data_IF_011761030952
#
_entry.id   IF_011761030952
#
_cell.length_a   1.000
_cell.length_b   1.000
_cell.length_c   1.000
_cell.angle_alpha   90.00
_cell.angle_beta   90.00
_cell.angle_gamma   90.00
#
_symmetry.space_group_name_H-M   'P 1'
#
loop_
_entity.id
_entity.type
_entity.pdbx_description
1 polymer ?
#
# COMPACT_ATOMS: atom_id res chain seq x y z
N UNK A 1 2.53 -28.58 -46.18
CA UNK A 1 1.47 -27.94 -45.61
C UNK A 1 1.60 -26.59 -45.26
N UNK A 2 1.37 -25.12 -46.23
CA UNK A 2 1.57 -24.24 -45.81
C UNK A 2 0.24 -23.33 -45.30
N UNK A 3 0.15 -23.64 -43.80
CA UNK A 3 -1.30 -22.92 -43.59
C UNK A 3 -0.68 -21.30 -43.84
N UNK A 4 -1.47 -20.65 -44.83
CA UNK A 4 -1.66 -19.05 -44.82
C UNK A 4 -2.34 -19.04 -43.66
N UNK A 5 -2.09 -17.86 -42.95
CA UNK A 5 -2.71 -17.27 -42.00
C UNK A 5 -2.80 -15.65 -43.01
N UNK A 6 -4.15 -16.19 -43.24
CA UNK A 6 -4.59 -14.73 -43.86
C UNK A 6 -5.13 -13.33 -43.01
N UNK A 7 -4.06 -12.05 -42.54
CA UNK A 7 -4.63 -11.46 -41.84
C UNK A 7 -5.03 -10.35 -42.54
N UNK A 8 -6.31 -10.93 -41.89
CA UNK A 8 -7.52 -9.74 -42.96
C UNK A 8 -7.65 -8.52 -41.30
N UNK A 9 -6.57 -8.03 -40.87
CA UNK A 9 -6.99 -7.07 -39.56
C UNK A 9 -6.27 -6.61 -39.50
N UNK A 10 -5.44 -5.44 -40.69
CA UNK A 10 -5.02 -4.63 -40.81
C UNK A 10 -5.42 -3.31 -40.37
N UNK A 11 -6.68 -2.96 -40.04
CA UNK A 11 -6.81 -2.01 -39.61
C UNK A 11 -7.07 -1.92 -38.04
N UNK A 12 -7.33 -3.15 -37.64
CA UNK A 12 -7.72 -3.05 -36.07
C UNK A 12 -6.32 -3.26 -35.44
N UNK A 13 -4.83 -3.45 -35.86
CA UNK A 13 -3.68 -3.30 -35.17
C UNK A 13 -3.73 -1.91 -35.08
N UNK A 14 -3.59 -1.34 -36.31
CA UNK A 14 -3.18 -0.10 -36.90
C UNK A 14 -4.26 1.02 -36.12
N UNK A 15 -5.69 0.85 -35.52
CA UNK A 15 -6.29 1.78 -34.72
C UNK A 15 -5.60 1.40 -33.31
N UNK A 16 -6.00 0.33 -32.66
CA UNK A 16 -5.25 -0.17 -31.37
C UNK A 16 -3.67 0.61 -30.89
N UNK A 17 -3.51 0.46 -31.71
CA UNK A 17 -1.49 1.22 -31.95
C UNK A 17 -1.96 2.03 -31.71
N UNK A 18 -2.27 2.87 -32.47
CA UNK A 18 -2.61 4.30 -32.76
C UNK A 18 -2.95 4.84 -31.50
N UNK A 19 -3.94 4.24 -30.66
CA UNK A 19 -4.67 4.81 -29.91
C UNK A 19 -3.92 4.56 -27.96
N UNK A 20 -3.13 3.64 -28.34
CA UNK A 20 -1.89 3.33 -27.10
C UNK A 20 -0.90 4.54 -27.71
N UNK A 21 -0.35 4.41 -28.75
CA UNK A 21 0.73 5.86 -29.06
C UNK A 21 0.14 6.52 -28.96
N UNK A 22 -1.15 7.23 -29.09
CA UNK A 22 -1.95 8.99 -28.69
C UNK A 22 -1.77 8.41 -27.14
N UNK A 23 -2.53 7.63 -25.91
CA UNK A 23 -2.67 8.13 -24.94
C UNK A 23 -1.08 8.24 -24.33
N UNK A 24 -0.41 7.53 -24.93
CA UNK A 24 1.02 7.73 -24.44
C UNK A 24 1.34 9.01 -25.03
N UNK A 25 1.55 9.84 -25.92
CA UNK A 25 1.67 10.87 -26.16
C UNK A 25 0.80 11.81 -25.46
N UNK A 26 -0.17 11.81 -25.20
CA UNK A 26 -1.14 12.66 -24.09
C UNK A 26 -0.46 12.80 -23.05
N UNK A 27 -0.22 11.79 -22.36
CA UNK A 27 0.20 11.66 -20.78
C UNK A 27 1.90 12.35 -21.06
N UNK A 28 2.14 12.19 -21.84
CA UNK A 28 3.76 12.86 -21.96
C UNK A 28 3.82 14.21 -22.03
N UNK A 29 2.34 14.63 -23.22
CA UNK A 29 2.39 16.57 -23.29
C UNK A 29 1.79 16.73 -21.75
N UNK A 30 1.09 15.99 -20.96
CA UNK A 30 0.03 16.35 -19.44
C UNK A 30 1.81 16.45 -18.58
N UNK A 31 2.25 15.74 -18.54
CA UNK A 31 3.48 15.46 -17.83
C UNK A 31 4.51 16.81 -18.07
N UNK A 32 5.43 16.91 -19.73
CA UNK A 32 5.50 18.51 -19.98
C UNK A 32 4.75 19.44 -19.73
N UNK A 33 3.66 19.80 -19.81
CA UNK A 33 2.90 21.12 -19.31
C UNK A 33 3.01 21.57 -17.94
N UNK A 34 3.14 19.79 -17.57
CA UNK A 34 3.24 20.13 -16.26
C UNK A 34 4.72 20.78 -15.90
N UNK A 35 5.81 20.64 -16.36
CA UNK A 35 6.96 20.58 -16.14
C UNK A 35 6.93 22.05 -16.83
N UNK A 36 6.72 22.20 -17.94
CA UNK A 36 6.51 23.84 -18.45
C UNK A 36 5.59 24.89 -17.66
N UNK A 37 4.90 24.51 -16.80
CA UNK A 37 4.18 25.62 -15.99
C UNK A 37 4.18 25.83 -14.44
N UNK A 38 6.30 24.69 -14.35
CA UNK A 38 7.23 25.93 -13.51
C UNK A 38 7.91 27.00 -14.28
N UNK A 39 7.21 28.05 -14.09
CA UNK A 39 7.69 29.12 -14.34
C UNK A 39 8.62 29.94 -13.24
N UNK A 40 9.51 30.74 -14.06
CA UNK A 40 10.50 31.49 -13.65
C UNK A 40 10.21 31.76 -12.09
N UNK A 41 10.18 31.18 -11.16
CA UNK A 41 10.16 30.99 -9.86
C UNK A 41 11.18 31.91 -9.27
N UNK A 42 11.74 32.48 -8.50
CA UNK A 42 12.76 33.59 -7.94
C UNK A 42 13.21 32.62 -7.01
N UNK A 43 13.86 31.29 -6.92
CA UNK A 43 14.40 30.87 -5.91
C UNK A 43 15.23 31.99 -4.78
N UNK A 44 15.41 31.86 -3.58
CA UNK A 44 15.82 32.52 -2.57
C UNK A 44 16.51 31.82 -1.82
N UNK A 45 17.73 32.19 -1.07
CA UNK A 45 18.72 31.68 -0.38
C UNK A 45 18.29 32.26 1.22
N UNK A 46 18.43 31.16 2.12
CA UNK A 46 18.45 31.57 3.87
C UNK A 46 19.19 30.46 4.40
N UNK A 47 19.30 31.05 5.30
CA UNK A 47 19.92 29.99 6.27
C UNK A 47 18.66 28.85 7.27
N UNK A 48 19.29 28.15 7.38
CA UNK A 48 18.45 26.51 8.32
C UNK A 48 18.80 25.89 9.12
N UNK A 49 18.07 25.66 10.10
CA UNK A 49 18.62 24.84 11.05
C UNK A 49 18.18 23.52 10.84
N UNK A 50 18.79 22.87 11.16
CA UNK A 50 18.71 21.31 10.77
C UNK A 50 18.20 20.68 12.12
N UNK A 51 16.82 20.56 12.50
CA UNK A 51 15.98 20.12 13.88
C UNK A 51 17.05 18.18 13.69
N UNK A 52 16.29 17.75 12.92
CA UNK A 52 16.86 16.18 13.36
C UNK A 52 17.47 15.64 11.85
N UNK A 53 17.81 14.78 11.53
CA UNK A 53 18.42 13.90 10.01
C UNK A 53 18.35 12.42 10.25
N UNK A 54 17.61 12.10 9.44
CA UNK A 54 17.33 10.51 9.35
C UNK A 54 17.79 10.12 7.88
N UNK A 55 18.76 9.30 7.96
CA UNK A 55 18.70 8.38 6.48
C UNK A 55 17.85 7.20 6.16
N UNK A 56 17.20 6.92 5.27
CA UNK A 56 15.82 6.13 5.06
C UNK A 56 16.75 5.18 4.54
N UNK A 57 17.85 4.23 4.23
CA UNK A 57 18.39 3.57 3.95
C UNK A 57 18.97 3.77 2.52
N UNK A 58 20.14 3.37 2.35
CA UNK A 58 20.63 3.63 1.15
C UNK A 58 22.12 2.07 0.58
N UNK A 59 22.27 2.00 -0.28
CA UNK A 59 23.59 1.11 -1.03
C UNK A 59 23.88 1.61 -2.03
N UNK A 60 23.29 2.72 -2.51
CA UNK A 60 24.37 3.70 -3.16
C UNK A 60 25.06 5.02 -2.52
N UNK A 61 26.06 5.45 -3.57
CA UNK A 61 26.46 6.42 -2.99
C UNK A 61 26.49 7.75 -2.78
N UNK A 62 24.81 7.90 -3.07
CA UNK A 62 23.96 8.94 -2.81
C UNK A 62 23.01 8.02 -2.14
N UNK A 63 22.85 8.37 -0.31
CA UNK A 63 21.71 8.58 0.52
C UNK A 63 20.91 9.35 0.57
N UNK A 64 19.91 8.93 0.56
CA UNK A 64 18.39 10.04 0.78
C UNK A 64 18.47 9.85 2.60
N UNK A 65 18.30 11.16 2.86
CA UNK A 65 18.27 11.61 3.77
C UNK A 65 17.12 12.29 4.29
N UNK A 66 16.32 12.30 5.35
CA UNK A 66 15.08 13.25 5.65
C UNK A 66 15.69 14.26 6.43
N UNK A 67 15.60 15.43 5.95
CA UNK A 67 15.58 16.20 6.90
C UNK A 67 14.65 17.04 7.53
N UNK A 68 14.71 17.17 9.08
CA UNK A 68 13.45 18.39 9.77
C UNK A 68 14.59 19.94 9.95
N UNK A 69 13.89 20.68 9.03
CA UNK A 69 14.36 21.99 9.09
C UNK A 69 13.93 23.05 9.55
N UNK A 70 14.40 24.26 10.31
CA UNK A 70 13.46 25.37 10.71
C UNK A 70 14.48 26.28 9.73
N UNK A 71 13.55 26.72 8.99
CA UNK A 71 13.96 27.46 7.55
C UNK A 71 13.69 29.07 8.22
N UNK A 72 15.19 30.23 8.30
CA UNK A 72 14.58 31.61 8.72
C UNK A 72 15.48 32.14 7.55
N UNK A 73 13.94 32.51 7.07
CA UNK A 73 14.37 33.88 5.91
C UNK A 73 14.29 35.70 6.70
N UNK A 74 15.18 36.04 5.55
CA UNK A 74 15.35 37.42 6.08
C UNK A 74 14.13 38.33 5.96
N UNK A 75 13.02 37.77 5.44
CA UNK A 75 12.00 37.92 5.04
C UNK A 75 10.53 38.10 5.43
N UNK A 76 10.81 36.84 6.60
CA UNK A 76 9.86 36.23 6.72
C UNK A 76 9.78 35.69 8.14
N UNK A 77 9.41 35.23 8.87
CA UNK A 77 8.99 34.59 10.24
C UNK A 77 9.76 33.38 10.07
N UNK A 78 10.61 32.74 10.37
CA UNK A 78 10.89 31.20 11.05
C UNK A 78 9.79 30.10 10.76
N UNK A 79 10.15 29.44 9.57
CA UNK A 79 8.99 27.88 9.57
C UNK A 79 9.79 26.29 9.73
N UNK A 80 9.02 25.61 10.09
CA UNK A 80 9.40 24.55 9.66
C UNK A 80 9.09 23.53 8.79
N UNK A 81 10.09 22.41 7.99
CA UNK A 81 9.82 21.90 6.50
C UNK A 81 10.70 20.73 6.94
N UNK A 82 9.63 19.74 6.31
CA UNK A 82 10.23 17.57 6.23
C UNK A 82 10.65 17.93 4.75
N UNK A 83 12.30 17.40 4.54
CA UNK A 83 12.61 17.30 2.83
C UNK A 83 13.16 16.55 3.16
N UNK A 84 13.16 14.95 1.83
CA UNK A 84 13.90 14.15 1.56
C UNK A 84 14.83 14.81 0.11
N UNK A 85 16.19 14.61 0.80
CA UNK A 85 17.25 15.03 -0.34
C UNK A 85 18.15 13.91 -0.16
N UNK A 86 18.68 13.52 -1.55
CA UNK A 86 19.89 12.39 -1.76
C UNK A 86 21.07 13.03 -0.99
N UNK A 87 21.66 13.28 -0.45
CA UNK A 87 23.51 13.48 0.15
C UNK A 87 24.40 12.29 -0.19
N UNK A 88 25.52 12.98 -1.33
CA UNK A 88 26.32 11.94 -0.98
C UNK A 88 26.92 11.52 0.44
N UNK A 89 27.60 9.94 0.52
CA UNK A 89 27.75 9.65 1.64
C UNK A 89 28.92 10.62 2.44
N UNK A 90 30.05 10.96 1.30
CA UNK A 90 31.35 11.58 2.09
C UNK A 90 30.98 12.71 2.47
N UNK A 91 29.48 13.48 2.13
CA UNK A 91 29.36 14.72 2.86
C UNK A 91 28.48 14.45 4.00
N UNK A 92 27.67 13.28 4.68
CA UNK A 92 26.94 13.01 4.91
C UNK A 92 27.45 13.85 6.93
N UNK A 93 28.66 13.58 7.32
CA UNK A 93 29.27 14.09 8.37
C UNK A 93 29.25 15.55 8.53
N UNK A 94 29.51 16.04 7.46
CA UNK A 94 29.38 17.93 7.41
C UNK A 94 27.88 18.66 7.93
N UNK A 95 26.58 17.43 7.71
CA UNK A 95 25.56 17.87 8.35
C UNK A 95 25.23 17.28 9.73
N UNK A 96 24.78 18.04 10.64
CA UNK A 96 25.33 17.53 12.18
C UNK A 96 23.47 17.96 12.42
N UNK A 97 22.79 17.17 13.64
CA UNK A 97 21.41 17.90 14.10
C UNK A 97 21.70 19.35 14.98
N UNK A 98 21.29 19.87 15.01
CA UNK A 98 21.26 21.89 15.40
C UNK A 98 22.54 22.55 14.48
N UNK A 99 22.75 21.82 13.60
CA UNK A 99 23.64 22.55 12.64
C UNK A 99 23.00 23.49 11.85
N UNK A 100 23.37 24.66 11.65
CA UNK A 100 22.91 25.30 10.47
C UNK A 100 23.70 25.86 9.48
N UNK A 101 22.59 25.50 8.16
CA UNK A 101 23.26 24.74 7.01
C UNK A 101 22.34 26.45 5.69
N UNK A 102 22.69 26.71 4.45
CA UNK A 102 22.67 27.16 3.77
C UNK A 102 21.46 26.60 2.81
N UNK A 103 20.05 26.88 2.66
CA UNK A 103 18.56 26.26 1.61
C UNK A 103 18.40 27.18 0.64
N UNK A 104 18.26 26.75 -0.39
CA UNK A 104 17.48 27.33 -1.39
C UNK A 104 15.96 27.31 -1.19
N UNK A 105 14.96 28.06 -0.95
CA UNK A 105 13.47 27.67 -0.90
C UNK A 105 12.82 28.85 -2.14
N UNK A 106 11.49 28.47 -2.29
CA UNK A 106 10.45 29.17 -3.43
C UNK A 106 9.86 29.74 -2.29
N UNK A 107 9.42 31.33 -2.30
CA UNK A 107 8.56 32.25 -1.82
C UNK A 107 7.16 31.90 -1.75
N UNK A 108 7.24 31.30 -3.32
CA UNK A 108 5.42 30.94 -3.92
C UNK A 108 5.39 29.26 -3.14
N UNK A 109 6.05 28.38 -3.01
CA UNK A 109 6.11 27.11 -2.16
C UNK A 109 6.88 26.72 -1.27
N UNK A 110 7.00 27.01 -0.39
CA UNK A 110 7.60 27.22 0.95
C UNK A 110 7.86 25.89 1.53
N UNK A 111 6.91 25.25 1.37
CA UNK A 111 7.78 23.82 1.93
C UNK A 111 8.98 23.06 0.39
N UNK A 112 8.77 23.34 -0.46
CA UNK A 112 9.91 23.38 -1.59
C UNK A 112 10.88 23.79 -0.98
N UNK A 113 11.84 23.20 -0.39
CA UNK A 113 13.32 23.51 0.02
C UNK A 113 14.15 22.38 -0.32
N UNK A 114 15.54 23.09 -0.50
CA UNK A 114 16.49 22.40 -1.06
C UNK A 114 18.13 22.62 0.05
N UNK A 115 18.72 21.58 0.09
CA UNK A 115 20.22 22.12 0.91
C UNK A 115 21.15 22.30 -0.08
N UNK A 116 21.73 23.73 -0.12
CA UNK A 116 22.76 24.03 -0.96
C UNK A 116 23.99 22.71 -0.52
N UNK A 117 24.48 22.25 -1.25
CA UNK A 117 25.67 21.11 -0.68
C UNK A 117 27.07 21.89 -0.82
N UNK A 118 27.30 23.06 -1.78
CA UNK A 118 28.30 24.17 -2.08
C UNK A 118 27.78 25.56 -2.09
N UNK A 119 27.60 25.83 -1.02
CA UNK A 119 27.42 27.62 -0.63
C UNK A 119 28.05 27.94 -0.81
N UNK A 120 28.09 29.62 -1.46
CA UNK A 120 29.31 30.77 -1.58
C UNK A 120 30.18 30.73 -0.09
N UNK A 121 31.32 31.27 -0.55
CA UNK A 121 32.15 31.62 1.01
C UNK A 121 31.46 32.43 2.04
N UNK A 122 30.50 33.80 1.28
CA UNK A 122 29.38 34.27 2.26
C UNK A 122 28.60 34.04 2.68
N UNK A 123 27.90 32.55 2.60
CA UNK A 123 26.49 32.46 2.78
C UNK A 123 27.34 31.11 4.12
N UNK A 124 28.39 30.83 3.51
CA UNK A 124 29.13 29.81 4.65
C UNK A 124 29.68 30.51 5.94
N UNK A 125 30.48 31.45 5.78
CA UNK A 125 30.12 32.55 6.99
C UNK A 125 29.05 32.97 7.58
N UNK A 126 28.43 33.60 6.90
CA UNK A 126 27.16 33.44 7.83
C UNK A 126 26.07 31.98 8.58
N UNK A 127 26.13 31.27 8.21
CA UNK A 127 26.09 29.83 8.73
C UNK A 127 27.09 29.51 10.14
N UNK A 128 28.30 30.01 9.98
CA UNK A 128 28.95 29.73 10.59
C UNK A 128 28.99 30.51 12.43
N UNK A 129 28.48 31.53 11.81
CA UNK A 129 28.21 32.78 12.86
C UNK A 129 26.91 32.59 13.37
N UNK A 130 25.88 32.84 12.38
CA UNK A 130 24.51 32.89 12.66
C UNK A 130 23.69 31.85 13.72
N UNK A 131 23.08 32.15 14.69
CA UNK A 131 22.30 31.34 15.83
C UNK A 131 20.97 31.34 15.36
N UNK A 132 20.41 30.28 14.75
CA UNK A 132 18.79 30.34 14.32
C UNK A 132 18.37 29.69 15.87
N UNK A 133 17.34 30.28 15.66
CA UNK A 133 16.26 29.77 17.00
C UNK A 133 15.10 28.39 16.21
N UNK A 134 15.27 27.83 17.11
CA UNK A 134 13.91 26.70 16.67
C UNK A 134 12.84 27.00 16.81
N UNK A 135 12.07 27.19 15.57
CA UNK A 135 10.87 27.80 15.06
C UNK A 135 9.48 26.69 15.91
N UNK A 136 8.22 27.31 16.15
CA UNK A 136 7.65 25.84 17.02
C UNK A 136 6.40 25.17 15.72
N UNK A 137 6.65 23.85 16.44
CA UNK A 137 6.17 22.96 15.54
C UNK A 137 4.53 23.03 14.76
N UNK A 138 3.86 24.28 15.39
CA UNK A 138 2.41 24.48 14.52
C UNK A 138 3.17 25.34 13.19
N UNK A 139 4.55 25.64 13.08
CA UNK A 139 4.76 26.67 12.42
C UNK A 139 5.26 25.83 10.40
N UNK A 140 5.18 24.23 11.00
CA UNK A 140 5.21 23.41 9.75
C UNK A 140 4.49 23.26 8.52
N UNK A 141 5.30 23.58 7.75
CA UNK A 141 4.92 24.18 6.16
C UNK A 141 4.84 22.33 5.28
N UNK A 142 3.92 22.45 4.99
CA UNK A 142 3.45 20.83 4.39
C UNK A 142 2.79 21.19 2.98
N UNK A 143 3.39 19.95 2.05
CA UNK A 143 3.11 20.06 0.59
C UNK A 143 1.93 20.08 0.82
N UNK A 144 0.71 21.16 0.14
CA UNK A 144 -0.53 21.10 -0.05
C UNK A 144 -0.99 20.42 -1.23
N UNK A 145 -0.05 20.25 -2.54
CA UNK A 145 -0.28 19.54 -3.39
C UNK A 145 -0.10 17.83 -3.66
N UNK A 146 0.62 17.64 -2.51
CA UNK A 146 0.70 16.16 -1.91
C UNK A 146 -0.85 15.54 -1.55
N UNK A 147 -2.03 15.92 -2.10
CA UNK A 147 -3.09 15.07 -2.40
C UNK A 147 -2.70 14.08 -2.94
N UNK A 148 -2.75 12.70 -2.15
CA UNK A 148 -2.66 11.41 -2.67
C UNK A 148 -3.90 10.95 -3.60
N UNK A 149 -3.30 9.87 -4.54
CA UNK A 149 -4.26 9.20 -5.16
C UNK A 149 -4.38 9.84 -6.64
N UNK A 150 -4.66 10.74 -7.05
CA UNK A 150 -5.19 10.90 -8.44
C UNK A 150 -5.01 10.63 -9.51
N UNK A 151 -3.76 9.98 -9.52
CA UNK A 151 -2.95 10.23 -11.07
C UNK A 151 -3.11 8.76 -11.39
N UNK A 152 -2.98 7.86 -10.13
CA UNK A 152 -3.45 6.42 -10.55
C UNK A 152 -4.44 6.18 -11.15
N UNK A 153 -5.99 6.68 -10.64
CA UNK A 153 -7.21 6.44 -11.29
C UNK A 153 -7.47 6.98 -12.37
N UNK A 154 -6.70 8.19 -12.86
CA UNK A 154 -6.52 8.47 -14.85
C UNK A 154 -6.19 7.58 -15.17
N UNK A 155 -5.01 6.68 -15.13
CA UNK A 155 -4.59 6.09 -16.23
C UNK A 155 -5.32 4.50 -15.73
N UNK A 156 -5.76 4.33 -14.66
CA UNK A 156 -6.54 3.15 -15.04
C UNK A 156 -7.93 3.11 -15.54
N UNK A 157 -8.39 4.05 -15.34
CA UNK A 157 -10.11 4.87 -16.29
C UNK A 157 -9.17 4.58 -17.72
N UNK A 158 -7.86 5.50 -18.26
CA UNK A 158 -7.69 5.61 -19.72
C UNK A 158 -7.48 3.98 -20.14
N UNK A 159 -7.09 2.94 -19.53
CA UNK A 159 -6.63 1.76 -19.39
C UNK A 159 -7.49 1.04 -19.25
N UNK A 160 -9.08 1.15 -18.93
CA UNK A 160 -10.43 0.47 -18.79
C UNK A 160 -11.05 1.01 -20.32
N UNK A 161 -11.33 2.05 -20.43
CA UNK A 161 -11.65 2.40 -21.42
C UNK A 161 -10.77 1.91 -23.00
N UNK A 162 -9.50 1.85 -22.80
CA UNK A 162 -8.95 1.47 -24.08
C UNK A 162 -9.36 -0.58 -24.12
N UNK A 163 -9.28 -1.38 -22.95
CA UNK A 163 -9.80 -2.56 -22.78
C UNK A 163 -11.25 -2.57 -23.48
N UNK A 164 -12.17 -1.92 -23.18
CA UNK A 164 -13.66 -1.67 -24.09
C UNK A 164 -13.74 -1.81 -25.32
N UNK A 165 -12.78 -0.80 -25.83
CA UNK A 165 -12.81 -0.14 -27.09
C UNK A 165 -12.79 -1.54 -27.87
N UNK A 166 -11.29 -2.88 -27.56
CA UNK A 166 -10.64 -3.51 -27.90
C UNK A 166 -11.61 -4.40 -27.83
N UNK A 167 -12.32 -4.69 -26.74
CA UNK A 167 -13.34 -6.26 -26.29
C UNK A 167 -14.77 -5.90 -27.48
N UNK A 168 -15.07 -4.37 -27.70
CA UNK A 168 -16.21 -4.46 -28.86
C UNK A 168 -16.12 -4.73 -30.05
N UNK A 169 -14.35 -4.14 -30.67
CA UNK A 169 -14.28 -4.63 -32.01
C UNK A 169 -14.14 -5.63 -31.97
N UNK A 170 -13.37 -7.03 -30.91
CA UNK A 170 -13.55 -8.49 -30.96
C UNK A 170 -15.01 -8.86 -30.97
N UNK A 171 -15.88 -8.49 -30.39
CA UNK A 171 -17.12 -8.60 -30.11
C UNK A 171 -17.68 -8.45 -31.50
N UNK A 172 -17.86 -7.52 -32.32
CA UNK A 172 -18.31 -7.31 -33.66
C UNK A 172 -17.84 -8.36 -34.85
N UNK A 173 -16.89 -8.83 -35.01
CA UNK A 173 -16.76 -9.54 -35.56
C UNK A 173 -17.06 -11.42 -35.13
N UNK A 174 -17.12 -11.32 -33.66
CA UNK A 174 -17.85 -13.16 -33.72
C UNK A 174 -19.19 -12.82 -33.82
N UNK A 175 -19.71 -12.02 -34.07
CA UNK A 175 -21.54 -12.03 -34.35
C UNK A 175 -21.78 -12.07 -35.70
N UNK A 176 -21.11 -11.65 -36.85
CA UNK A 176 -21.65 -11.35 -37.95
C UNK A 176 -21.69 -12.77 -38.98
N UNK A 177 -22.11 -14.11 -38.32
CA UNK A 177 -22.13 -14.91 -38.90
C UNK A 177 -23.32 -15.82 -39.08
N UNK A 178 -24.40 -15.17 -39.74
CA UNK A 178 -25.72 -15.78 -39.96
C UNK A 178 -26.02 -17.13 -39.77
N UNK A 179 -27.28 -17.41 -39.38
CA UNK A 179 -28.42 -18.69 -39.17
C UNK A 179 -28.59 -19.26 -40.28
N UNK A 180 -29.69 -20.49 -40.75
CA UNK A 180 -29.94 -21.09 -39.69
C UNK A 180 -30.21 -22.54 -39.50
N UNK A 181 -30.26 -23.42 -38.38
CA UNK A 181 -30.97 -24.46 -38.47
C UNK A 181 -31.37 -24.94 -36.48
N UNK A 182 -32.79 -25.44 -36.42
CA UNK A 182 -33.36 -25.93 -34.64
C UNK A 182 -32.93 -27.12 -34.65
N UNK A 183 -32.51 -27.18 -33.36
CA UNK A 183 -32.33 -28.81 -32.95
C UNK A 183 -31.39 -28.63 -31.15
N UNK A 184 -32.34 -28.53 -30.18
CA UNK A 184 -32.34 -29.09 -28.95
C UNK A 184 -31.28 -28.32 -27.54
N UNK A 185 -32.00 -28.38 -26.62
CA UNK A 185 -31.07 -27.42 -25.87
C UNK A 185 -29.98 -28.57 -25.01
N UNK A 186 -28.81 -28.00 -24.83
CA UNK A 186 -27.89 -28.18 -23.95
C UNK A 186 -26.51 -26.99 -23.69
N UNK A 187 -26.48 -26.74 -22.26
CA UNK A 187 -25.76 -26.23 -21.78
C UNK A 187 -24.48 -25.00 -22.21
N UNK A 188 -24.99 -23.97 -21.42
CA UNK A 188 -24.25 -22.88 -21.75
C UNK A 188 -23.12 -23.11 -20.69
N UNK A 189 -21.61 -23.68 -21.35
CA UNK A 189 -20.07 -23.19 -20.59
C UNK A 189 -19.53 -22.01 -20.42
N UNK A 190 -20.06 -21.63 -19.59
CA UNK A 190 -19.51 -20.14 -19.06
C UNK A 190 -17.93 -20.25 -18.42
N UNK A 191 -17.62 -19.61 -19.62
CA UNK A 191 -15.88 -19.71 -19.22
C UNK A 191 -15.50 -18.53 -18.00
N UNK A 192 -15.95 -18.93 -16.72
CA UNK A 192 -15.77 -18.49 -15.70
C UNK A 192 -13.97 -17.73 -15.49
N UNK A 193 -13.47 -17.02 -15.61
CA UNK A 193 -12.21 -16.60 -16.11
C UNK A 193 -12.03 -16.13 -14.03
N UNK A 194 -11.79 -17.13 -13.55
CA UNK A 194 -11.07 -17.07 -11.85
C UNK A 194 -9.81 -16.43 -12.02
N UNK A 195 -10.25 -15.11 -11.13
CA UNK A 195 -8.64 -14.55 -10.78
C UNK A 195 -8.68 -14.99 -9.40
N UNK A 196 -7.47 -15.31 -8.48
CA UNK A 196 -7.28 -15.50 -7.37
C UNK A 196 -6.23 -13.93 -7.33
N UNK A 197 -7.22 -13.81 -5.68
CA UNK A 197 -6.76 -12.62 -5.14
C UNK A 197 -6.11 -12.73 -3.78
N UNK A 198 -4.96 -12.11 -3.26
CA UNK A 198 -4.88 -11.73 -2.24
C UNK A 198 -4.69 -10.17 -1.79
N UNK A 199 -5.48 -9.80 -0.32
CA UNK A 199 -4.82 -8.24 -0.14
C UNK A 199 -4.59 -8.48 1.22
N UNK A 200 -4.04 -7.62 1.54
CA UNK A 200 -3.77 -7.37 3.07
C UNK A 200 -3.37 -5.95 3.32
N UNK A 201 -3.54 -5.63 5.10
CA UNK A 201 -3.94 -4.61 5.48
C UNK A 201 -3.07 -4.57 6.85
N UNK A 202 -2.25 -3.19 7.20
CA UNK A 202 -1.23 -2.97 8.17
C UNK A 202 -1.72 -1.91 8.67
N UNK A 203 -1.74 -2.26 10.28
CA UNK A 203 -2.17 -1.14 11.21
C UNK A 203 -1.18 -0.73 11.85
N UNK A 204 -0.73 0.78 11.20
CA UNK A 204 0.78 1.38 11.99
C UNK A 204 0.27 2.33 13.13
N UNK A 205 1.05 2.56 14.28
CA UNK A 205 0.71 3.05 15.36
C UNK A 205 1.44 2.67 16.58
N UNK A 206 2.01 3.33 17.36
CA UNK A 206 3.11 2.86 18.81
C UNK A 206 2.22 2.17 19.62
N UNK A 207 0.64 2.41 19.58
CA UNK A 207 -0.21 1.16 20.33
C UNK A 207 -1.34 0.76 19.22
N UNK A 208 -1.42 0.57 18.30
CA UNK A 208 -2.39 0.31 17.10
C UNK A 208 -2.08 -1.29 17.09
N UNK A 209 -2.95 -2.22 17.91
CA UNK A 209 -3.28 -3.00 18.23
C UNK A 209 -4.63 -4.01 17.06
N UNK A 210 -4.50 -5.08 16.73
CA UNK A 210 -5.41 -5.23 16.19
C UNK A 210 -7.31 -5.81 17.07
N UNK A 211 -6.26 -5.98 18.03
CA UNK A 211 -6.86 -6.39 19.28
C UNK A 211 -7.88 -5.34 19.67
N UNK A 212 -7.88 -4.11 19.10
CA UNK A 212 -8.43 -2.71 19.65
C UNK A 212 -10.23 -3.15 19.22
N UNK A 213 -11.20 -2.77 20.03
CA UNK A 213 -12.45 -2.74 19.88
C UNK A 213 -12.96 -2.20 18.70
N UNK A 214 -13.58 -3.03 17.77
CA UNK A 214 -14.05 -2.35 16.39
C UNK A 214 -13.18 -2.63 15.43
N UNK A 215 -11.63 -2.69 15.97
CA UNK A 215 -10.78 -2.21 14.53
C UNK A 215 -10.57 -3.72 13.74
N UNK A 216 -11.39 -4.76 14.15
CA UNK A 216 -10.98 -6.20 12.95
C UNK A 216 -12.14 -6.03 12.12
N UNK A 217 -13.15 -5.50 12.68
CA UNK A 217 -14.42 -5.26 11.78
C UNK A 217 -14.46 -3.95 10.95
N UNK A 218 -13.77 -3.01 11.10
CA UNK A 218 -13.54 -1.81 10.37
C UNK A 218 -12.24 -1.96 9.27
N UNK A 219 -11.37 -3.35 9.81
CA UNK A 219 -10.19 -3.31 8.82
C UNK A 219 -10.41 -4.11 7.74
N UNK A 220 -11.84 -5.18 8.13
CA UNK A 220 -12.49 -5.94 7.55
C UNK A 220 -13.03 -5.41 6.73
N UNK A 221 -14.05 -4.47 6.93
CA UNK A 221 -14.89 -3.94 5.81
C UNK A 221 -14.04 -2.78 4.59
N UNK A 222 -13.20 -2.59 5.16
CA UNK A 222 -11.99 -1.83 4.32
C UNK A 222 -11.11 -2.68 3.70
N UNK A 223 -11.45 -4.06 3.53
CA UNK A 223 -10.73 -4.86 3.01
C UNK A 223 -11.51 -5.91 2.02
N UNK A 224 -12.99 -4.94 2.73
CA UNK A 224 -14.08 -6.61 1.41
C UNK A 224 -13.88 -5.13 0.56
N UNK A 225 -14.26 -3.36 0.69
CA UNK A 225 -14.34 -2.28 -0.17
C UNK A 225 -12.54 -2.21 -1.29
N UNK A 226 -12.20 -2.95 -1.27
CA UNK A 226 -10.74 -2.75 -1.85
C UNK A 226 -10.78 -4.20 -3.22
N UNK A 227 -10.98 -5.01 -1.91
CA UNK A 227 -11.57 -6.34 -3.05
C UNK A 227 -12.43 -6.71 -3.59
N UNK A 228 -13.74 -5.96 -3.51
CA UNK A 228 -15.11 -6.22 -4.28
C UNK A 228 -15.75 -6.99 -3.59
N UNK A 229 -15.35 -7.72 -2.77
CA UNK A 229 -16.03 -9.33 -2.41
C UNK A 229 -15.61 -9.53 -1.10
N UNK A 230 -17.28 -9.72 -0.47
CA UNK A 230 -16.68 -10.20 1.09
C UNK A 230 -17.07 -11.61 1.36
N UNK A 231 -16.89 -12.23 0.18
CA UNK A 231 -16.52 -14.01 0.61
C UNK A 231 -15.07 -14.31 0.59
N UNK A 232 -14.40 -14.79 1.04
CA UNK A 232 -12.76 -15.47 0.98
C UNK A 232 -12.54 -16.57 1.45
N UNK A 233 -11.36 -17.30 0.37
CA UNK A 233 -11.66 -18.61 0.59
C UNK A 233 -10.57 -18.64 2.63
N UNK A 234 -9.98 -17.66 2.24
CA UNK A 234 -8.76 -17.72 4.03
C UNK A 234 -8.77 -16.26 4.19
N UNK A 235 -8.77 -16.39 5.81
CA UNK A 235 -8.51 -15.03 7.15
C UNK A 235 -7.55 -15.38 7.23
N UNK A 236 -6.36 -14.46 8.07
CA UNK A 236 -5.67 -14.44 8.87
C UNK A 236 -5.32 -13.62 9.43
N UNK A 237 -5.80 -13.40 10.65
CA UNK A 237 -5.15 -11.99 11.87
C UNK A 237 -4.18 -12.21 12.91
N UNK A 238 -3.53 -11.11 12.65
CA UNK A 238 -2.27 -11.27 13.40
C UNK A 238 -2.41 -9.43 14.07
N UNK A 239 -1.46 -9.28 14.93
CA UNK A 239 -1.26 -8.12 16.26
C UNK A 239 -1.47 -6.56 15.36
N UNK A 240 -0.97 -6.61 14.07
CA UNK A 240 -0.93 -5.26 13.42
C UNK A 240 -1.29 -5.69 12.04
N UNK A 241 -1.27 -6.92 11.52
CA UNK A 241 -2.22 -7.40 10.37
C UNK A 241 -3.13 -8.30 9.78
N UNK A 242 -4.00 -7.80 8.50
CA UNK A 242 -5.03 -8.72 8.45
C UNK A 242 -4.76 -8.99 7.04
N UNK A 243 -4.79 -10.57 6.53
CA UNK A 243 -4.36 -11.03 5.32
C UNK A 243 -5.86 -11.72 4.58
N UNK A 244 -6.29 -11.28 3.42
CA UNK A 244 -7.40 -12.31 2.89
C UNK A 244 -7.08 -13.05 1.48
N UNK A 245 -7.42 -13.88 1.24
CA UNK A 245 -7.29 -14.79 -0.17
C UNK A 245 -7.89 -15.55 -0.36
N UNK A 246 -8.23 -15.24 -1.63
CA UNK A 246 -9.66 -16.59 -2.33
C UNK A 246 -9.66 -16.36 -4.19
N UNK A 247 -10.55 -16.91 -4.52
CA UNK A 247 -10.98 -16.68 -6.01
C UNK A 247 -11.95 -15.84 -6.37
N UNK A 248 -11.91 -15.56 -7.47
CA UNK A 248 -13.07 -14.46 -7.90
C UNK A 248 -14.24 -15.74 -8.67
N UNK A 249 -15.15 -15.52 -8.25
CA UNK A 249 -16.43 -16.63 -8.33
C UNK A 249 -16.13 -17.89 -7.33
N UNK A 250 -15.76 -17.82 -5.82
CA UNK A 250 -15.86 -18.52 -4.90
C UNK A 250 -15.06 -20.16 -4.94
N UNK A 251 -14.67 -20.29 -4.18
CA UNK A 251 -13.57 -21.63 -3.81
C UNK A 251 -14.26 -22.81 -4.63
N UNK A 252 -13.49 -22.77 -6.10
CA UNK A 252 -13.25 -24.26 -6.65
C UNK A 252 -13.17 -25.88 -6.01
N UNK A 253 -12.72 -26.32 -4.79
CA UNK A 253 -12.33 -26.99 -4.02
C UNK A 253 -13.83 -27.83 -3.52
N UNK A 254 -14.67 -26.79 -3.59
CA UNK A 254 -15.93 -27.79 -2.72
C UNK A 254 -15.58 -26.81 -1.49
N UNK A 255 -14.69 -26.60 -0.90
CA UNK A 255 -14.56 -25.74 0.20
C UNK A 255 -15.47 -24.38 0.35
N UNK A 256 -16.08 -24.35 1.39
CA UNK A 256 -16.62 -22.92 1.30
C UNK A 256 -16.58 -21.49 1.61
N UNK A 257 -17.20 -20.46 0.64
CA UNK A 257 -16.54 -19.22 1.53
C UNK A 257 -16.86 -18.66 2.67
N UNK A 258 -15.82 -18.28 3.38
CA UNK A 258 -15.96 -17.51 4.53
C UNK A 258 -16.63 -15.99 4.18
N UNK A 259 -17.47 -15.35 4.76
CA UNK A 259 -18.47 -14.33 4.74
C UNK A 259 -17.65 -13.30 5.60
N UNK A 260 -17.18 -12.60 5.52
CA UNK A 260 -16.65 -11.25 6.33
C UNK A 260 -17.51 -10.64 7.27
N UNK A 261 -18.58 -10.50 6.90
CA UNK A 261 -19.53 -9.61 7.13
C UNK A 261 -20.53 -10.72 8.57
N UNK A 262 -20.32 -11.79 8.77
CA UNK A 262 -20.78 -12.87 9.37
C UNK A 262 -20.01 -13.16 10.73
N UNK A 263 -18.42 -12.42 10.15
CA UNK A 263 -17.57 -13.25 11.50
C UNK A 263 -17.84 -12.37 12.68
N UNK A 264 -17.74 -13.43 13.94
CA UNK A 264 -18.08 -12.31 15.22
C UNK A 264 -16.78 -11.93 15.69
N UNK A 265 -15.79 -11.13 15.16
CA UNK A 265 -15.20 -10.33 15.53
C UNK A 265 -14.96 -9.84 16.59
N UNK A 266 -15.85 -9.42 17.47
CA UNK A 266 -15.91 -9.24 18.93
C UNK A 266 -15.54 -10.10 20.14
N UNK A 267 -15.80 -11.27 19.59
CA UNK A 267 -15.71 -12.48 20.04
C UNK A 267 -14.16 -13.11 20.27
N UNK A 268 -13.01 -12.59 18.88
CA UNK A 268 -11.80 -12.62 19.16
C UNK A 268 -11.01 -12.37 19.88
N UNK A 269 -10.67 -10.83 20.02
CA UNK A 269 -10.44 -10.81 21.74
C UNK A 269 -10.44 -11.15 23.10
N UNK A 270 -11.80 -12.11 23.42
CA UNK A 270 -11.77 -13.06 24.39
C UNK A 270 -10.67 -14.15 24.09
N UNK A 271 -10.95 -14.64 22.62
CA UNK A 271 -10.37 -16.21 22.72
C UNK A 271 -8.56 -16.12 22.55
N UNK A 272 -8.16 -14.68 22.08
CA UNK A 272 -6.54 -14.96 22.10
C UNK A 272 -6.23 -14.37 23.74
N UNK A 273 -7.03 -14.36 24.80
CA UNK A 273 -6.79 -14.02 26.16
C UNK A 273 -6.43 -15.25 26.71
N UNK A 274 -7.96 -16.29 25.97
CA UNK A 274 -7.82 -17.30 26.77
C UNK A 274 -6.65 -18.09 26.08
N UNK A 275 -6.29 -18.15 25.00
CA UNK A 275 -5.25 -18.64 24.42
C UNK A 275 -4.02 -18.58 25.08
N UNK A 276 -3.31 -16.96 25.47
CA UNK A 276 -2.29 -16.64 26.30
C UNK A 276 -2.37 -17.48 27.61
N UNK A 277 -3.42 -17.30 28.25
CA UNK A 277 -3.54 -18.36 29.57
C UNK A 277 -3.47 -19.40 29.55
N UNK A 278 -4.28 -19.97 28.87
CA UNK A 278 -4.47 -21.33 29.03
C UNK A 278 -3.41 -22.70 28.74
N UNK A 279 -2.72 -22.02 27.20
CA UNK A 279 -1.76 -23.00 26.42
C UNK A 279 -0.56 -22.96 26.78
N UNK A 280 -0.41 -22.52 27.83
CA UNK A 280 0.99 -22.89 28.91
C UNK A 280 1.98 -22.49 28.30
N UNK A 281 2.48 -21.35 27.39
CA UNK A 281 3.85 -20.68 26.88
C UNK A 281 3.52 -19.83 27.83
N UNK A 282 4.77 -19.80 28.45
CA UNK A 282 5.83 -19.12 29.05
C UNK A 282 5.93 -17.85 28.28
N UNK A 283 5.82 -16.61 28.33
CA UNK A 283 5.92 -14.80 27.85
C UNK A 283 5.62 -15.36 26.07
N UNK A 284 3.96 -14.90 26.11
CA UNK A 284 3.86 -15.03 24.63
C UNK A 284 4.07 -13.52 23.88
N UNK A 285 4.91 -14.06 22.66
CA UNK A 285 5.46 -12.32 22.12
C UNK A 285 4.58 -12.53 21.13
N UNK A 286 3.76 -13.42 20.06
CA UNK A 286 2.54 -13.02 19.05
C UNK A 286 1.73 -14.42 18.82
N UNK A 287 0.76 -14.09 18.36
CA UNK A 287 -0.60 -14.77 17.89
C UNK A 287 -0.67 -14.67 16.84
N UNK A 288 -1.95 -15.54 16.22
CA UNK A 288 -2.70 -15.65 15.24
C UNK A 288 -3.57 -15.97 15.06
N UNK A 289 -4.43 -15.65 14.70
CA UNK A 289 -6.27 -16.33 14.07
C UNK A 289 -6.22 -16.87 12.93
N UNK A 290 -6.47 -17.94 12.27
CA UNK A 290 -6.84 -18.51 11.57
C UNK A 290 -8.05 -18.99 11.26
N UNK A 291 -9.18 -18.86 10.60
CA UNK A 291 -10.67 -18.80 10.26
C UNK A 291 -10.46 -19.51 8.83
N UNK A 292 -10.97 -20.64 9.26
CA UNK A 292 -10.87 -21.85 8.37
C UNK A 292 -12.72 -22.49 8.29
N UNK A 293 -13.18 -22.71 6.57
CA UNK A 293 -14.28 -23.13 6.70
C UNK A 293 -14.20 -25.13 7.47
N UNK A 294 -14.85 -25.36 8.36
CA UNK A 294 -15.08 -27.16 8.77
C UNK A 294 -15.59 -27.63 7.58
N UNK A 295 -14.46 -28.34 8.18
CA UNK A 295 -14.62 -29.86 6.82
C UNK A 295 -16.40 -30.11 7.26
N UNK A 296 -17.06 -30.31 6.49
CA UNK A 296 -18.23 -31.00 5.64
C UNK A 296 -19.55 -30.11 6.36
N UNK A 297 -19.59 -28.58 6.94
CA UNK A 297 -20.13 -28.26 7.67
C UNK A 297 -20.87 -26.89 7.17
N UNK A 298 -21.53 -26.17 7.45
CA UNK A 298 -21.98 -24.62 7.48
C UNK A 298 -20.76 -23.60 8.58
N UNK A 299 -20.46 -24.44 9.22
CA UNK A 299 -19.46 -24.04 10.40
C UNK A 299 -18.42 -23.46 10.28
N UNK A 300 -17.90 -22.57 10.87
CA UNK A 300 -17.02 -21.98 10.43
C UNK A 300 -15.72 -22.58 11.52
N UNK A 301 -14.32 -22.87 11.82
CA UNK A 301 -13.83 -22.85 12.49
C UNK A 301 -12.68 -21.76 12.94
N UNK A 302 -12.77 -21.46 14.24
CA UNK A 302 -11.59 -20.22 14.47
C UNK A 302 -9.97 -21.01 14.64
N UNK A 303 -9.10 -20.97 14.52
CA UNK A 303 -8.17 -21.73 15.20
C UNK A 303 -6.82 -20.22 15.84
N UNK A 304 -6.71 -20.58 16.86
CA UNK A 304 -5.70 -19.33 17.60
C UNK A 304 -4.84 -20.01 17.94
N UNK A 305 -3.32 -19.29 17.30
CA UNK A 305 -2.08 -20.25 17.92
C UNK A 305 -1.32 -19.04 18.67
N UNK A 306 -0.44 -19.31 19.11
CA UNK A 306 0.17 -18.39 20.53
C UNK A 306 1.76 -18.46 20.36
N UNK A 307 2.68 -17.96 19.87
CA UNK A 307 3.90 -18.20 20.10
C UNK A 307 4.53 -17.71 21.15
N UNK A 308 5.91 -18.05 21.96
CA UNK A 308 6.74 -17.00 22.77
C UNK A 308 7.98 -17.57 22.66
N UNK A 309 9.31 -17.09 23.01
CA UNK A 309 10.19 -17.29 23.40
C UNK A 309 10.67 -18.65 23.88
N UNK A 310 10.69 -19.28 22.58
CA UNK A 310 11.48 -20.58 22.89
C UNK A 310 12.68 -21.28 22.75
N UNK A 311 13.36 -21.25 24.47
CA UNK A 311 14.53 -21.93 24.31
C UNK A 311 14.41 -23.24 23.48
N UNK A 312 15.43 -23.41 22.76
CA UNK A 312 16.40 -24.47 21.79
C UNK A 312 15.24 -25.78 21.40
N UNK A 313 14.26 -26.19 21.92
CA UNK A 313 13.68 -27.35 22.10
C UNK A 313 12.46 -27.12 21.58
N UNK A 314 11.36 -26.13 21.14
CA UNK A 314 10.26 -25.60 20.78
C UNK A 314 10.06 -25.34 18.99
N UNK A 315 10.91 -25.59 17.99
CA UNK A 315 10.35 -25.06 16.82
C UNK A 315 9.18 -25.92 16.41
N UNK A 316 8.73 -26.94 16.30
CA UNK A 316 7.61 -27.75 15.72
C UNK A 316 6.21 -28.10 16.99
N UNK A 317 6.15 -27.78 17.98
CA UNK A 317 4.98 -27.92 19.10
C UNK A 317 3.80 -26.70 18.90
N UNK A 318 3.12 -27.27 17.45
CA UNK A 318 1.91 -26.26 16.89
C UNK A 318 0.92 -25.92 18.24
N UNK A 319 1.16 -24.87 19.39
CA UNK A 319 0.53 -24.79 20.32
C UNK A 319 -1.17 -23.96 19.69
N UNK A 320 -2.02 -24.40 20.19
CA UNK A 320 -3.03 -23.81 19.67
C UNK A 320 -4.65 -23.90 20.10
N UNK A 321 -5.50 -23.27 19.58
CA UNK A 321 -7.14 -23.45 20.35
C UNK A 321 -8.16 -23.35 19.28
N UNK A 322 -8.75 -23.89 19.46
CA UNK A 322 -9.64 -24.42 18.01
C UNK A 322 -11.01 -23.84 18.35
N UNK A 323 -11.95 -22.76 17.87
CA UNK A 323 -13.47 -22.44 18.53
C UNK A 323 -14.22 -22.43 17.17
N UNK A 324 -15.44 -22.61 18.04
CA UNK A 324 -16.59 -22.30 16.99
C UNK A 324 -17.27 -21.26 16.41
N UNK A 325 -18.10 -20.67 15.60
CA UNK A 325 -18.45 -19.69 14.90
C UNK A 325 -19.04 -18.90 16.28
N UNK A 326 -18.81 -19.19 17.47
CA UNK A 326 -19.70 -18.63 18.30
C UNK A 326 -18.65 -18.31 19.58
N UNK A 327 -17.52 -18.27 19.35
CA UNK A 327 -16.70 -18.32 20.26
C UNK A 327 -16.50 -19.66 21.31
N UNK A 328 -16.89 -20.97 21.37
CA UNK A 328 -16.79 -21.65 22.03
C UNK A 328 -15.86 -22.47 21.45
N UNK A 329 -15.07 -22.57 22.57
CA UNK A 329 -13.99 -23.46 22.71
C UNK A 329 -14.18 -25.18 22.59
N UNK A 330 -13.80 -25.61 21.26
CA UNK A 330 -14.06 -26.95 20.93
C UNK A 330 -12.94 -27.83 21.28
N UNK A 331 -11.51 -27.22 21.11
CA UNK A 331 -10.30 -28.52 21.12
C UNK A 331 -9.32 -27.20 21.78
N UNK A 332 -8.68 -27.42 22.37
CA UNK A 332 -7.19 -27.17 22.98
C UNK A 332 -5.81 -28.10 23.21
N UNK A 333 -4.80 -27.27 22.29
CA UNK A 333 -3.54 -28.25 22.34
C UNK A 333 -2.27 -27.36 23.06
N UNK A 334 -2.26 -27.77 24.26
CA UNK A 334 -1.55 -26.59 25.18
C UNK A 334 -0.09 -27.84 24.66
N UNK A 335 1.07 -26.64 25.27
CA UNK A 335 2.45 -27.39 25.60
C UNK A 335 2.46 -28.07 26.81
N UNK A 336 2.81 -29.43 26.22
CA UNK A 336 3.12 -30.63 27.30
C UNK A 336 4.92 -29.85 27.64
#
# INVERSE_FOLDING_TARGET
MVCGVIIKSVPVFVTGAGLLVLTVVVLLVLERRREAGKGTSVTRTALALIEDLRATGGETADVPVRFDLTVAPDDRAAYRVTVNQPINLVDIPTYRPRGVTVVEYRPDEPWEVEIVTRPSPEWLRRAETAKVDSAPEFTREKDRRKKAGSSCFIGLVGLLLGAVVVILLLRGELFDGSEPRPGSPSSSSSSSSTSTFSSSTTVSGPSASMLDIGRMRDTAESLTERVGTSSVAELSIEEHRMAVSGETGGPKNGARAIDLRTLPYELFPGLVREARNTLGVRDPEAWRIDVEPASGGRDLTVRVSVTGNAGEAGKDAKVFLEADAQGRITKRHPKN
#
